data_IF_994814117360
#
_entry.id   IF_994814117360
#
_cell.length_a   1.000
_cell.length_b   1.000
_cell.length_c   1.000
_cell.angle_alpha   90.00
_cell.angle_beta   90.00
_cell.angle_gamma   90.00
#
_symmetry.space_group_name_H-M   'P 1'
#
loop_
_entity.id
_entity.type
_entity.pdbx_description
1 polymer ?
#
# COMPACT_ATOMS: atom_id res chain seq x y z
N UNK A 1 -0.10 12.43 6.60
CA UNK A 1 -0.53 11.10 6.46
C UNK A 1 -0.96 10.53 8.01
N UNK A 2 -2.10 10.61 7.62
CA UNK A 2 -3.05 10.03 9.33
C UNK A 2 -2.11 8.76 9.39
N UNK A 3 -1.70 8.62 10.73
CA UNK A 3 -0.90 7.46 11.49
C UNK A 3 -2.26 6.13 11.11
N UNK A 4 -3.38 6.35 11.11
CA UNK A 4 -4.43 5.48 10.99
C UNK A 4 -3.74 4.55 9.44
N UNK A 5 -3.74 5.52 8.22
CA UNK A 5 -3.24 5.13 7.18
C UNK A 5 -1.76 3.68 7.26
N UNK A 6 -1.06 4.06 7.87
CA UNK A 6 0.19 3.43 7.93
C UNK A 6 -0.26 1.80 8.47
N UNK A 7 -0.95 2.60 9.68
CA UNK A 7 -1.66 1.04 10.08
C UNK A 7 -2.42 0.14 9.70
N UNK A 8 -3.33 0.29 8.67
CA UNK A 8 -4.23 0.08 7.77
C UNK A 8 -3.19 -0.50 7.05
N UNK A 9 -2.44 0.19 6.12
CA UNK A 9 -1.25 -0.27 5.54
C UNK A 9 -0.58 -1.59 5.88
N UNK A 10 -0.29 -2.43 6.72
CA UNK A 10 0.92 -2.86 7.39
C UNK A 10 -0.42 -4.44 8.14
N UNK A 11 -1.23 -4.41 8.23
CA UNK A 11 -2.33 -5.00 8.86
C UNK A 11 -3.52 -5.41 7.44
N UNK A 12 -3.56 -4.95 6.23
CA UNK A 12 -3.83 -4.96 5.06
C UNK A 12 -3.55 -3.85 4.11
N UNK A 13 -2.12 -4.17 3.80
CA UNK A 13 -1.45 -3.89 2.57
C UNK A 13 -2.90 -3.12 1.13
N UNK A 14 -3.34 -4.09 0.30
CA UNK A 14 -4.04 -3.38 -0.54
C UNK A 14 -4.98 -2.49 -0.40
N UNK A 15 -5.98 -2.90 0.88
CA UNK A 15 -6.65 -1.99 1.63
C UNK A 15 -6.20 -0.33 1.51
N UNK A 16 -5.14 -0.10 2.14
CA UNK A 16 -4.92 1.39 2.36
C UNK A 16 -4.55 2.00 1.10
N UNK A 17 -4.47 1.45 0.04
CA UNK A 17 -4.14 1.81 -1.15
C UNK A 17 -5.39 1.54 -2.42
N UNK A 18 -6.37 1.27 -1.84
CA UNK A 18 -7.91 1.73 -2.61
C UNK A 18 -8.08 2.85 -3.79
N UNK A 19 -7.49 4.05 -2.66
CA UNK A 19 -7.88 4.98 -2.50
C UNK A 19 -6.81 5.61 -3.70
N UNK A 20 -6.03 4.82 -3.68
CA UNK A 20 -4.50 5.43 -4.94
C UNK A 20 -4.22 4.82 -6.19
N UNK A 21 -5.42 4.18 -6.60
CA UNK A 21 -6.18 3.67 -7.98
C UNK A 21 -5.82 2.07 -8.39
N UNK A 22 -6.59 1.26 -9.06
CA UNK A 22 -6.78 0.25 -9.55
C UNK A 22 -5.51 -0.67 -9.54
N UNK A 23 -4.35 -0.02 -10.76
CA UNK A 23 -3.14 -0.57 -10.84
C UNK A 23 -2.20 -1.20 -10.02
N UNK A 24 -2.39 -0.05 -9.03
CA UNK A 24 -1.44 0.07 -7.72
C UNK A 24 -2.27 -1.30 -6.39
N UNK A 25 -3.07 -1.33 -6.50
CA UNK A 25 -4.11 -2.60 -5.72
C UNK A 25 -3.62 -3.76 -6.45
N UNK A 26 -3.96 -4.09 -7.79
CA UNK A 26 -3.16 -5.00 -8.39
C UNK A 26 -1.81 -5.64 -8.03
N UNK A 27 -0.98 -4.50 -8.26
CA UNK A 27 0.50 -4.85 -7.90
C UNK A 27 0.77 -5.28 -6.31
N UNK A 28 0.49 -4.67 -5.55
CA UNK A 28 0.66 -4.69 -4.35
C UNK A 28 -0.20 -6.35 -3.57
N UNK A 29 -1.41 -6.42 -4.04
CA UNK A 29 -2.05 -7.53 -4.09
C UNK A 29 -1.20 -8.83 -4.46
N UNK A 30 -0.78 -9.36 -5.61
CA UNK A 30 0.08 -10.23 -6.34
C UNK A 30 1.70 -9.72 -5.67
N UNK A 31 1.94 -8.85 -4.93
CA UNK A 31 3.65 -8.58 -4.48
C UNK A 31 3.27 -9.16 -2.93
N UNK A 32 1.90 -8.87 -2.09
CA UNK A 32 1.33 -9.64 -0.97
C UNK A 32 1.39 -11.19 -0.73
N UNK A 33 0.48 -11.63 -2.25
CA UNK A 33 0.75 -12.79 -2.21
C UNK A 33 2.29 -13.43 -2.66
N UNK A 34 3.13 -13.07 -3.23
CA UNK A 34 4.60 -13.42 -3.23
C UNK A 34 5.22 -13.49 -1.94
N UNK A 35 4.70 -12.78 -0.90
CA UNK A 35 5.43 -12.52 0.35
C UNK A 35 4.59 -11.10 0.96
N UNK A 36 4.68 -11.12 2.31
CA UNK A 36 3.72 -9.91 3.01
C UNK A 36 4.49 -8.85 3.18
N UNK A 37 6.07 -8.77 3.01
CA UNK A 37 6.96 -8.09 3.41
C UNK A 37 6.64 -7.06 2.28
N UNK A 38 7.10 -7.77 0.88
CA UNK A 38 7.25 -6.69 -0.32
C UNK A 38 5.97 -6.02 -0.59
N UNK A 39 4.78 -6.43 -0.21
CA UNK A 39 3.72 -5.96 -0.01
C UNK A 39 3.47 -4.83 0.93
N UNK A 40 4.03 -4.72 1.93
CA UNK A 40 3.79 -3.52 2.89
C UNK A 40 5.02 -2.55 2.53
N UNK A 41 6.43 -2.94 2.14
CA UNK A 41 7.19 -2.00 0.94
C UNK A 41 6.68 -1.29 0.02
N UNK A 42 5.70 -1.89 -0.78
CA UNK A 42 5.09 -0.89 -1.55
C UNK A 42 4.25 -0.18 -1.83
N UNK A 43 3.29 -0.72 -0.80
CA UNK A 43 2.30 0.07 0.00
C UNK A 43 2.57 1.65 0.58
N UNK A 44 3.95 1.49 1.45
CA UNK A 44 4.30 2.26 2.06
C UNK A 44 4.97 3.32 1.04
N UNK A 45 5.76 2.65 -0.14
CA UNK A 45 6.15 3.92 -1.15
C UNK A 45 4.94 3.98 -1.90
N UNK A 46 4.14 3.62 -2.27
CA UNK A 46 2.99 4.45 -2.87
C UNK A 46 2.42 5.54 -2.28
N UNK A 47 2.45 5.17 -0.68
CA UNK A 47 1.36 6.20 0.21
C UNK A 47 2.23 7.30 0.41
N UNK A 48 4.06 7.21 0.38
CA UNK A 48 4.57 7.93 0.98
C UNK A 48 5.04 9.51 -0.56
N UNK A 49 4.84 8.49 -1.94
CA UNK A 49 5.47 8.93 -3.12
C UNK A 49 4.45 10.08 -3.40
N UNK A 50 3.33 10.05 -3.00
CA UNK A 50 2.18 10.83 -3.18
C UNK A 50 1.95 12.11 -2.58
N UNK A 51 2.71 12.73 -1.37
CA UNK A 51 2.72 13.36 -0.31
C UNK A 51 3.30 14.88 -1.21
N UNK A 52 3.95 14.66 -2.27
CA UNK A 52 4.72 15.68 -3.58
C UNK A 52 4.09 16.04 -4.64
N UNK A 53 2.55 15.72 -4.93
CA UNK A 53 2.09 16.93 -5.30
C UNK A 53 0.64 17.24 -5.07
#
# INVERSE_FOLDING_TARGET
MSVWRVILSILFPPLAVIDRGCGSILIVLILTLLGWVPGVIAALIILNNNKGR
#
